data_IF_845220100090
#
_entry.id   IF_845220100090
#
_cell.length_a   1.000
_cell.length_b   1.000
_cell.length_c   1.000
_cell.angle_alpha   90.00
_cell.angle_beta   90.00
_cell.angle_gamma   90.00
#
_symmetry.space_group_name_H-M   'P 1'
#
loop_
_entity.id
_entity.type
_entity.pdbx_description
1 polymer ?
#
# COMPACT_ATOMS: atom_id res chain seq x y z
N UNK A 1 -26.42 -27.66 0.05
CA UNK A 1 -27.37 -27.18 0.85
C UNK A 1 -26.58 -26.05 1.70
N UNK A 2 -26.61 -24.84 1.26
CA UNK A 2 -25.73 -23.50 1.86
C UNK A 2 -26.74 -23.12 3.26
N UNK A 3 -25.96 -23.30 4.15
CA UNK A 3 -27.26 -22.78 5.01
C UNK A 3 -26.74 -21.58 5.45
N UNK A 4 -27.81 -20.48 4.78
CA UNK A 4 -28.07 -19.01 5.31
C UNK A 4 -28.09 -18.69 6.28
N UNK A 5 -27.69 -18.73 7.39
CA UNK A 5 -27.84 -17.54 8.30
C UNK A 5 -28.51 -16.29 8.38
N UNK A 6 -29.25 -16.53 9.39
CA UNK A 6 -30.07 -14.92 9.43
C UNK A 6 -28.89 -13.63 9.10
N UNK A 7 -28.79 -13.42 8.34
CA UNK A 7 -27.91 -11.64 8.23
C UNK A 7 -28.39 -10.87 9.00
N UNK A 8 -27.16 -10.88 10.01
CA UNK A 8 -27.13 -9.77 11.32
C UNK A 8 -26.98 -8.42 10.22
N UNK A 9 -27.56 -7.68 10.32
CA UNK A 9 -27.11 -6.14 9.72
C UNK A 9 -26.13 -5.77 10.67
N UNK A 10 -24.96 -5.25 9.91
CA UNK A 10 -24.07 -4.39 10.49
C UNK A 10 -23.99 -3.13 11.26
N UNK A 11 -23.66 -3.21 12.39
CA UNK A 11 -23.85 -2.08 13.26
C UNK A 11 -23.41 -0.75 12.19
N UNK A 12 -24.40 0.19 12.42
CA UNK A 12 -24.22 1.55 11.49
C UNK A 12 -23.39 2.49 12.82
N UNK A 13 -22.07 2.30 12.78
CA UNK A 13 -21.00 2.61 13.30
C UNK A 13 -20.82 4.41 13.07
N UNK A 14 -21.82 4.60 12.00
CA UNK A 14 -21.82 6.39 11.53
C UNK A 14 -20.23 5.90 10.24
N UNK A 15 -19.85 7.13 10.40
CA UNK A 15 -18.68 7.10 9.16
C UNK A 15 -17.26 6.23 9.27
N UNK A 16 -16.94 5.20 8.50
CA UNK A 16 -16.04 4.37 8.61
C UNK A 16 -14.74 5.01 8.25
N UNK A 17 -14.33 5.23 9.54
CA UNK A 17 -12.54 5.29 8.82
C UNK A 17 -11.95 4.57 8.51
N UNK A 18 -10.44 4.53 7.64
CA UNK A 18 -9.69 3.83 7.13
C UNK A 18 -9.03 2.53 8.70
N UNK A 19 -8.46 3.40 9.76
CA UNK A 19 -8.33 2.86 10.83
C UNK A 19 -8.73 4.03 11.86
N UNK A 20 -8.72 3.57 13.54
CA UNK A 20 -9.19 4.41 14.64
C UNK A 20 -8.54 5.87 14.26
N UNK A 21 -8.77 6.81 14.54
CA UNK A 21 -7.85 8.28 14.69
C UNK A 21 -7.82 8.77 12.59
N UNK A 22 -7.76 7.91 11.92
CA UNK A 22 -7.50 8.52 10.27
C UNK A 22 -8.05 9.52 10.31
N UNK A 23 -7.43 10.92 9.75
CA UNK A 23 -7.38 12.23 9.15
C UNK A 23 -7.46 12.62 8.05
N UNK A 24 -7.68 13.45 7.55
CA UNK A 24 -7.51 14.31 5.93
C UNK A 24 -8.35 13.60 4.83
N UNK A 25 -8.12 13.88 3.35
CA UNK A 25 -9.32 13.63 2.54
C UNK A 25 -9.09 11.81 2.34
N UNK A 26 -8.10 11.14 2.79
CA UNK A 26 -7.81 9.75 2.22
C UNK A 26 -8.03 8.74 3.90
N UNK A 27 -8.92 9.50 4.15
CA UNK A 27 -9.36 8.86 6.16
C UNK A 27 -10.39 7.73 5.52
N UNK A 28 -11.35 7.98 4.87
CA UNK A 28 -12.18 6.80 4.34
C UNK A 28 -11.64 5.34 3.55
N UNK A 29 -10.64 5.57 3.43
CA UNK A 29 -9.73 4.06 2.18
C UNK A 29 -10.37 2.86 3.12
N UNK A 30 -11.18 2.62 2.10
CA UNK A 30 -11.46 1.21 2.69
C UNK A 30 -10.53 -0.23 2.43
N UNK A 31 -9.20 0.00 1.58
CA UNK A 31 -8.27 -0.53 1.35
C UNK A 31 -8.74 -2.51 1.25
N UNK A 32 -7.93 -3.41 2.50
CA UNK A 32 -8.95 -5.13 1.78
C UNK A 32 -9.67 -4.86 2.35
N UNK A 33 -10.22 -5.14 3.06
CA UNK A 33 -11.77 -5.02 4.15
C UNK A 33 -12.95 -6.10 3.38
N UNK A 34 -12.96 -7.03 3.98
CA UNK A 34 -13.44 -8.29 3.69
C UNK A 34 -13.01 -9.10 1.94
N UNK A 35 -11.34 -9.29 2.52
CA UNK A 35 -10.69 -9.82 1.49
C UNK A 35 -9.65 -10.84 1.97
N UNK A 36 -9.13 -11.20 1.44
CA UNK A 36 -7.85 -12.50 1.61
C UNK A 36 -7.12 -12.00 2.94
N UNK A 37 -6.43 -12.52 3.95
CA UNK A 37 -5.34 -12.03 4.49
C UNK A 37 -4.43 -12.73 3.95
N UNK A 38 -3.01 -11.95 3.71
CA UNK A 38 -1.95 -12.48 2.99
C UNK A 38 -1.08 -12.32 3.83
N UNK A 39 -0.42 -13.60 3.88
CA UNK A 39 1.24 -13.53 4.45
C UNK A 39 2.47 -13.11 4.09
N UNK A 40 2.58 -12.27 4.33
CA UNK A 40 4.18 -12.12 3.47
C UNK A 40 4.88 -13.06 4.51
N UNK A 41 5.41 -14.09 4.00
CA UNK A 41 6.71 -15.23 4.83
C UNK A 41 8.23 -14.99 4.05
N UNK A 42 8.51 -14.24 3.54
CA UNK A 42 9.32 -14.63 2.79
C UNK A 42 9.93 -12.80 2.17
N UNK A 43 11.59 -12.66 2.42
CA UNK A 43 12.07 -11.37 2.14
C UNK A 43 12.66 -11.17 0.77
N UNK A 44 12.04 -12.20 -0.11
CA UNK A 44 12.65 -12.42 -1.26
C UNK A 44 11.85 -11.62 -2.35
N UNK A 45 12.53 -10.78 -3.43
CA UNK A 45 11.48 -9.88 -4.23
C UNK A 45 10.16 -10.18 -5.03
N UNK A 46 10.20 -11.50 -5.33
CA UNK A 46 9.13 -12.43 -5.87
C UNK A 46 8.79 -13.67 -5.29
N UNK A 47 7.99 -14.80 -5.88
CA UNK A 47 7.36 -15.32 -5.96
C UNK A 47 5.97 -15.83 -4.48
N UNK A 48 5.87 -17.48 -4.56
CA UNK A 48 4.47 -17.07 -3.56
C UNK A 48 5.55 -16.74 -2.20
N UNK A 49 4.23 -16.25 -1.33
CA UNK A 49 4.47 -15.47 0.04
C UNK A 49 5.63 -13.59 -0.29
N UNK A 50 6.17 -13.76 -1.02
CA UNK A 50 6.63 -12.42 -1.29
C UNK A 50 5.62 -10.74 -1.76
N UNK A 51 6.24 -9.69 -0.95
CA UNK A 51 5.50 -8.38 -1.06
C UNK A 51 4.81 -8.48 -2.22
N UNK A 52 6.30 -8.54 -3.57
CA UNK A 52 5.43 -8.67 -4.84
C UNK A 52 4.14 -9.65 -5.27
N UNK A 53 3.88 -10.45 -4.32
CA UNK A 53 2.79 -11.76 -4.80
C UNK A 53 1.93 -10.81 -3.93
N UNK A 54 2.01 -10.31 -3.04
CA UNK A 54 0.82 -10.04 -1.99
C UNK A 54 -0.29 -8.87 -2.55
N UNK A 55 1.23 -7.68 -3.46
CA UNK A 55 0.26 -6.41 -3.53
C UNK A 55 0.01 -6.55 -5.10
N UNK A 56 0.07 -8.02 -5.77
CA UNK A 56 -0.03 -8.15 -7.15
C UNK A 56 -1.74 -7.91 -7.44
N UNK A 57 -2.03 -8.45 -6.62
CA UNK A 57 -3.94 -8.73 -6.40
C UNK A 57 -4.74 -7.71 -5.94
N UNK A 58 -5.60 -7.09 -6.13
CA UNK A 58 -6.54 -6.72 -5.08
C UNK A 58 -7.53 -7.28 -4.22
N UNK A 59 -7.72 -6.73 -2.71
CA UNK A 59 -8.70 -7.09 -2.38
C UNK A 59 -7.80 -7.82 -1.24
N UNK A 60 -6.99 -7.60 -0.72
CA UNK A 60 -6.33 -8.12 0.28
C UNK A 60 -5.67 -7.39 1.80
N UNK A 61 -5.73 -8.00 2.17
CA UNK A 61 -4.89 -7.25 4.27
C UNK A 61 -3.60 -7.98 3.69
N UNK A 62 -2.77 -7.53 4.14
CA UNK A 62 -1.16 -7.51 3.95
C UNK A 62 -0.80 -7.79 5.62
N UNK A 63 -0.51 -8.71 6.26
CA UNK A 63 0.27 -8.66 6.82
C UNK A 63 2.07 -9.84 7.13
N UNK A 64 2.69 -9.52 8.13
CA UNK A 64 4.35 -9.46 7.69
C UNK A 64 4.58 -11.23 8.86
N UNK A 65 4.91 -12.31 8.20
CA UNK A 65 5.27 -12.75 9.26
C UNK A 65 7.11 -12.76 9.25
N UNK A 66 7.27 -11.76 8.59
CA UNK A 66 9.18 -11.95 8.20
C UNK A 66 9.17 -10.29 8.79
N UNK A 67 10.67 -10.06 9.45
CA UNK A 67 11.32 -8.49 9.58
C UNK A 67 12.59 -8.78 8.76
N UNK A 68 13.18 -7.22 7.91
CA UNK A 68 14.04 -7.32 7.47
C UNK A 68 13.74 -6.52 5.75
N UNK A 69 14.71 -6.61 5.34
CA UNK A 69 14.80 -5.80 3.97
C UNK A 69 14.48 -6.79 2.40
N UNK A 70 13.10 -6.25 1.86
CA UNK A 70 13.25 -6.84 0.81
C UNK A 70 13.95 -5.63 -0.58
N UNK A 71 14.62 -6.89 -1.25
CA UNK A 71 15.61 -5.97 -1.95
C UNK A 71 15.10 -6.57 -3.44
N UNK A 72 14.04 -5.11 -3.72
CA UNK A 72 13.46 -4.91 -5.33
C UNK A 72 14.50 -5.36 -6.53
N UNK A 73 14.29 -6.10 -7.22
CA UNK A 73 14.89 -6.43 -8.60
C UNK A 73 14.54 -5.35 -9.66
N UNK A 74 13.37 -5.22 -9.82
CA UNK A 74 12.21 -4.02 -10.73
C UNK A 74 11.25 -3.22 -9.56
N UNK A 75 11.24 -1.75 -10.17
CA UNK A 75 9.88 -1.49 -9.29
C UNK A 75 8.71 -2.58 -9.12
N UNK A 76 8.31 -1.98 -8.05
CA UNK A 76 6.54 -2.21 -7.43
C UNK A 76 5.94 -1.60 -7.43
N UNK A 77 4.73 -2.21 -8.16
CA UNK A 77 3.47 -1.46 -8.37
C UNK A 77 2.23 -2.19 -7.69
N UNK A 78 2.12 -1.49 -6.56
CA UNK A 78 0.40 -1.74 -5.91
C UNK A 78 -0.71 -2.00 -6.61
N UNK A 79 -1.45 -2.90 -6.68
CA UNK A 79 -3.24 -3.46 -6.84
C UNK A 79 -4.26 -2.17 -6.07
N UNK A 80 -5.17 -2.42 -6.60
CA UNK A 80 -6.27 -1.78 -5.72
C UNK A 80 -6.77 -2.40 -4.60
N UNK A 81 -7.73 -1.88 -3.69
CA UNK A 81 -7.98 -2.57 -2.19
C UNK A 81 -6.82 -3.38 -1.16
N UNK A 82 -6.06 -2.36 -0.43
CA UNK A 82 -5.28 -3.45 -0.30
C UNK A 82 -5.00 -2.66 0.97
N UNK A 83 -5.23 -3.15 2.22
CA UNK A 83 -4.17 -2.78 3.01
C UNK A 83 -3.12 -3.29 3.79
N UNK A 84 -1.80 -2.78 3.62
CA UNK A 84 -0.39 -2.97 4.49
C UNK A 84 -0.38 -2.98 5.42
N UNK A 85 -0.14 -4.04 6.37
CA UNK A 85 -0.22 -3.51 7.83
C UNK A 85 1.25 -4.06 8.21
N UNK A 86 1.84 -3.40 7.88
CA UNK A 86 4.05 -3.57 7.87
C UNK A 86 3.97 -3.37 9.66
N UNK A 87 3.28 -2.60 10.15
CA UNK A 87 3.10 -3.17 11.74
C UNK A 87 2.92 -4.19 12.39
N UNK A 88 2.68 -5.56 11.59
CA UNK A 88 2.80 -6.76 12.20
C UNK A 88 3.80 -7.24 11.91
N UNK A 89 4.98 -7.28 11.07
CA UNK A 89 6.30 -7.50 11.31
C UNK A 89 6.88 -7.72 12.37
N UNK A 90 7.89 -8.40 12.74
CA UNK A 90 8.10 -8.77 14.05
C UNK A 90 9.31 -7.80 13.83
N UNK A 91 10.45 -7.87 15.33
CA UNK A 91 11.45 -7.25 15.27
C UNK A 91 11.25 -5.41 14.41
N UNK A 92 12.39 -4.79 14.02
CA UNK A 92 12.37 -4.29 13.37
C UNK A 92 11.57 -3.31 12.40
N UNK A 93 10.90 -4.46 11.78
CA UNK A 93 9.45 -4.35 10.60
C UNK A 93 10.60 -4.40 9.47
N UNK A 94 9.54 -3.87 8.11
CA UNK A 94 9.97 -4.21 6.88
C UNK A 94 11.06 -2.74 6.27
N UNK A 95 11.69 -3.02 5.20
CA UNK A 95 12.22 -2.00 4.84
C UNK A 95 11.93 -2.58 2.93
N UNK A 96 11.13 -1.59 2.22
CA UNK A 96 11.55 -1.89 0.48
C UNK A 96 12.67 -1.26 0.37
N UNK A 97 13.70 -1.90 -0.69
CA UNK A 97 14.66 -0.93 -1.05
C UNK A 97 15.48 -1.54 -2.21
N UNK A 98 15.71 -0.36 -3.02
CA UNK A 98 16.56 -0.89 -4.16
C UNK A 98 16.02 -0.31 -5.61
N UNK A 99 14.88 0.42 -5.55
CA UNK A 99 13.56 0.44 -6.77
C UNK A 99 12.49 1.28 -6.18
N UNK A 100 12.08 1.46 -7.07
CA UNK A 100 10.63 2.74 -7.35
C UNK A 100 9.78 1.99 -6.94
N UNK A 101 8.87 2.39 -6.14
CA UNK A 101 7.60 1.96 -5.55
C UNK A 101 5.87 2.93 -6.18
N UNK A 102 5.42 2.05 -6.76
CA UNK A 102 3.86 2.82 -7.51
C UNK A 102 2.47 2.56 -6.86
N UNK A 103 2.39 3.51 -6.27
CA UNK A 103 0.67 3.46 -5.67
C UNK A 103 -0.07 4.17 -7.01
N UNK A 104 0.05 4.48 -8.55
CA UNK A 104 -0.29 4.77 -9.46
C UNK A 104 -1.66 3.77 -9.84
N UNK A 105 -3.11 4.41 -9.69
CA UNK A 105 -3.83 3.20 -9.74
C UNK A 105 -4.60 2.40 -8.54
N UNK A 106 -3.87 2.17 -7.89
CA UNK A 106 -3.98 1.58 -6.60
C UNK A 106 -5.05 2.28 -5.56
N UNK A 107 -6.07 2.36 -5.89
CA UNK A 107 -8.11 2.74 -5.33
C UNK A 107 -7.79 2.38 -3.95
N UNK A 108 -8.09 3.13 -3.05
CA UNK A 108 -8.47 2.17 -1.90
C UNK A 108 -7.06 1.54 -1.34
N UNK A 109 -6.38 2.59 -0.85
CA UNK A 109 -4.95 1.58 -0.33
C UNK A 109 -5.11 2.28 1.09
N UNK A 110 -4.83 1.74 1.83
CA UNK A 110 -3.96 1.72 3.72
C UNK A 110 -3.19 1.40 3.78
N UNK A 111 -1.85 2.17 3.56
CA UNK A 111 -0.53 1.43 3.71
C UNK A 111 -0.43 2.16 5.04
N UNK A 112 0.30 1.14 5.95
CA UNK A 112 0.90 1.65 7.50
C UNK A 112 2.48 1.08 7.82
N UNK A 113 2.82 1.78 8.64
CA UNK A 113 4.29 1.63 8.40
C UNK A 113 5.68 1.00 7.87
N UNK A 114 5.44 1.17 6.64
CA UNK A 114 6.13 0.70 5.87
C UNK A 114 7.11 1.77 5.93
N UNK A 115 8.67 1.34 5.51
CA UNK A 115 9.61 1.96 4.98
C UNK A 115 10.22 1.74 3.19
N UNK A 116 10.61 2.83 2.70
CA UNK A 116 10.86 2.61 1.27
C UNK A 116 12.15 3.32 1.73
N UNK A 117 12.98 2.84 0.55
CA UNK A 117 14.24 3.41 0.43
C UNK A 117 14.94 3.06 -0.94
N UNK A 118 14.65 3.68 -1.70
CA UNK A 118 15.13 3.55 -3.12
C UNK A 118 16.55 3.49 -3.17
N UNK A 119 17.80 4.14 -3.24
CA UNK A 119 18.81 4.24 -2.72
C UNK A 119 19.44 4.05 -4.26
N UNK A 120 21.30 4.39 -4.66
CA UNK A 120 21.49 4.05 -5.41
C UNK A 120 21.02 3.24 -6.74
N UNK A 121 20.40 2.19 -6.48
CA UNK A 121 20.34 1.08 -7.26
C UNK A 121 19.36 0.89 -7.78
N UNK A 122 18.05 2.94 -7.78
CA UNK A 122 16.88 2.87 -8.51
C UNK A 122 17.36 3.54 -9.52
N UNK A 123 16.35 3.24 -10.96
CA UNK A 123 16.67 4.47 -12.15
C UNK A 123 16.88 5.53 -11.72
N UNK A 124 18.04 6.70 -12.50
CA UNK A 124 18.17 8.18 -12.18
C UNK A 124 17.07 8.77 -12.50
N UNK A 125 16.79 9.90 -11.73
CA UNK A 125 15.87 10.78 -12.25
C UNK A 125 14.63 9.96 -11.51
N UNK A 126 14.36 9.00 -10.88
CA UNK A 126 12.91 8.53 -10.15
C UNK A 126 12.88 8.78 -8.87
N UNK A 127 11.50 8.96 -8.23
CA UNK A 127 10.92 8.74 -7.16
C UNK A 127 11.11 7.76 -6.41
N UNK A 128 11.29 7.46 -4.83
CA UNK A 128 11.15 6.27 -4.35
C UNK A 128 9.84 5.99 -4.15
N UNK A 129 8.83 6.63 -4.01
CA UNK A 129 7.55 6.54 -4.23
C UNK A 129 6.73 8.03 -4.86
N UNK A 130 5.47 6.53 -5.16
CA UNK A 130 4.50 7.95 -5.98
C UNK A 130 3.26 7.50 -6.66
N UNK A 131 2.15 8.60 -6.50
CA UNK A 131 0.80 8.34 -7.15
C UNK A 131 0.98 9.31 -8.20
N UNK A 132 0.75 8.81 -9.24
CA UNK A 132 0.53 9.28 -10.64
C UNK A 132 -1.21 9.47 -10.97
N UNK A 133 -2.27 8.99 -10.28
CA UNK A 133 -3.25 8.68 -10.49
C UNK A 133 -3.97 7.72 -9.75
N UNK A 134 -5.42 7.90 -9.26
CA UNK A 134 -6.27 6.82 -8.55
C UNK A 134 -6.46 7.72 -7.03
N UNK A 135 -7.33 7.08 -5.93
CA UNK A 135 -8.02 7.47 -5.24
C UNK A 135 -8.39 6.80 -3.85
N UNK A 136 -8.50 7.86 -2.90
CA UNK A 136 -8.88 7.29 -1.73
C UNK A 136 -7.78 6.13 -1.03
N UNK A 137 -6.69 6.67 -0.82
CA UNK A 137 -5.78 6.11 -0.32
C UNK A 137 -5.25 7.16 0.87
N UNK A 138 -4.42 6.32 1.92
CA UNK A 138 -3.96 6.87 3.08
C UNK A 138 -2.64 6.35 3.87
N UNK A 139 -1.68 6.85 3.62
CA UNK A 139 -0.42 6.55 4.03
C UNK A 139 0.22 6.86 5.51
N UNK A 140 0.44 6.05 6.39
CA UNK A 140 0.11 6.37 7.79
C UNK A 140 1.73 5.42 8.31
N UNK A 141 2.53 6.57 9.14
CA UNK A 141 3.39 6.08 9.38
C UNK A 141 4.56 5.75 8.79
N UNK A 142 4.70 6.39 7.50
CA UNK A 142 5.40 5.79 6.71
C UNK A 142 6.74 6.58 6.43
N UNK A 143 8.03 5.74 6.19
CA UNK A 143 9.21 6.79 5.95
C UNK A 143 9.60 6.41 4.87
N UNK A 144 10.01 7.36 3.93
CA UNK A 144 10.18 7.50 2.54
C UNK A 144 11.57 8.01 2.05
N UNK A 145 12.39 7.35 1.89
CA UNK A 145 14.07 8.35 1.59
C UNK A 145 14.51 7.82 0.26
N UNK A 146 16.30 8.46 0.22
CA UNK A 146 16.63 8.17 -0.59
C UNK A 146 16.14 7.72 -2.14
N UNK A 147 14.98 8.60 -2.66
CA UNK A 147 14.80 8.75 -4.17
C UNK A 147 15.41 9.63 -4.95
N UNK A 148 15.81 8.97 -6.10
CA UNK A 148 16.77 9.69 -6.95
C UNK A 148 16.26 10.99 -7.81
N UNK A 149 15.22 11.18 -7.51
CA UNK A 149 14.48 12.61 -7.74
C UNK A 149 13.91 13.03 -6.72
N UNK A 150 12.63 12.81 -6.43
CA UNK A 150 11.34 12.96 -4.80
C UNK A 150 11.62 11.87 -4.03
N UNK A 151 11.16 11.85 -2.89
CA UNK A 151 11.19 11.08 -2.08
C UNK A 151 9.76 9.94 -2.18
N UNK A 152 9.15 11.33 -2.48
CA UNK A 152 7.14 10.47 -2.05
C UNK A 152 6.83 11.83 -3.95
N UNK A 153 6.27 11.37 -4.61
CA UNK A 153 5.55 12.73 -5.10
C UNK A 153 4.22 11.97 -5.93
N UNK A 154 3.36 13.47 -5.37
CA UNK A 154 1.63 12.70 -5.95
C UNK A 154 1.79 13.88 -7.30
N UNK A 155 1.66 13.45 -7.89
CA UNK A 155 1.01 14.48 -9.53
C UNK A 155 0.86 13.91 -10.67
N UNK A 156 -0.61 14.63 -10.89
CA UNK A 156 -1.42 13.98 -12.01
C UNK A 156 -0.37 13.99 -13.29
N UNK A 157 -1.02 13.08 -14.48
CA UNK A 157 -0.40 12.83 -15.39
C UNK A 157 -1.20 14.26 -16.47
N UNK A 158 -0.34 14.92 -16.95
CA UNK A 158 -0.93 16.05 -17.65
C UNK A 158 -1.24 15.71 -19.23
N UNK A 159 -0.98 14.31 -19.54
CA UNK A 159 -1.95 14.21 -20.49
C UNK A 159 -3.46 13.22 -20.37
N UNK A 160 -4.19 13.29 -18.69
CA UNK A 160 -4.88 12.45 -18.47
C UNK A 160 -5.44 13.28 -17.69
N UNK A 161 -6.20 14.39 -17.78
CA UNK A 161 -6.87 15.32 -17.14
C UNK A 161 -7.93 14.74 -16.06
N UNK A 162 -8.67 13.96 -16.58
CA UNK A 162 -9.11 13.03 -16.02
C UNK A 162 -9.39 12.56 -14.94
N UNK A 163 -8.00 11.83 -15.23
CA UNK A 163 -7.32 10.54 -14.09
C UNK A 163 -6.34 11.22 -13.40
N UNK A 164 -6.68 12.38 -12.10
CA UNK A 164 -5.79 12.84 -11.40
C UNK A 164 -5.80 12.46 -10.25
N UNK A 165 -4.86 12.37 -8.93
CA UNK A 165 -4.84 12.02 -7.88
C UNK A 165 -5.25 12.80 -6.82
N UNK A 166 -6.50 11.92 -6.39
CA UNK A 166 -7.86 12.79 -5.21
C UNK A 166 -7.94 11.76 -3.72
N UNK A 167 -8.41 12.54 -2.76
CA UNK A 167 -8.90 12.04 -1.41
C UNK A 167 -7.57 11.21 -1.07
N UNK A 168 -6.26 11.50 -1.07
CA UNK A 168 -4.58 10.60 -0.32
C UNK A 168 -4.47 11.91 0.93
N UNK A 169 -4.12 11.20 1.68
CA UNK A 169 -3.45 11.75 3.13
C UNK A 169 -2.00 11.00 3.03
N UNK A 170 -0.99 11.62 3.37
CA UNK A 170 -0.04 11.12 3.90
C UNK A 170 0.49 11.81 5.62
#
# INVERSE_FOLDING_TARGET
EEVSGPSVPFPDYGEVLAFPGAEGYGRNAVGGRRGEVYHVTTLADSGKGSLRDAVSKPGRIVVFDVAGIIRLQSPLAFSKNLTIAAQTAPGDGIVVYGNHVSFSGADNVICRYLRIRMGVNGKDGKDAAGVAYGANMIFDHMSVTWGRDECFSINGDPKKPGDQPRNITI
#
